data_IF_642607961285
#
_entry.id   IF_642607961285
#
_cell.length_a   1.000
_cell.length_b   1.000
_cell.length_c   1.000
_cell.angle_alpha   90.00
_cell.angle_beta   90.00
_cell.angle_gamma   90.00
#
_symmetry.space_group_name_H-M   'P 1'
#
loop_
_entity.id
_entity.type
_entity.pdbx_description
1 polymer ?
#
# COMPACT_ATOMS: atom_id res chain seq x y z
N UNK A 1 -24.01 12.42 0.64
CA UNK A 1 -22.67 11.46 1.30
C UNK A 1 -23.41 10.93 2.25
N UNK A 2 -23.73 9.53 2.84
CA UNK A 2 -24.48 9.48 4.06
C UNK A 2 -23.09 8.94 4.88
N UNK A 3 -23.00 9.24 6.11
CA UNK A 3 -22.23 9.74 7.18
C UNK A 3 -21.30 8.14 7.21
N UNK A 4 -22.25 7.27 7.18
CA UNK A 4 -21.88 5.85 7.57
C UNK A 4 -20.46 5.45 6.39
N UNK A 5 -20.99 6.03 5.34
CA UNK A 5 -19.14 5.52 4.41
C UNK A 5 -18.49 6.36 4.55
N UNK A 6 -18.63 7.43 4.68
CA UNK A 6 -17.15 8.01 5.55
C UNK A 6 -16.71 7.65 6.78
N UNK A 7 -17.68 7.35 7.48
CA UNK A 7 -17.00 6.39 8.74
C UNK A 7 -15.65 5.36 8.03
N UNK A 8 -16.37 4.24 7.49
CA UNK A 8 -15.99 3.19 7.22
C UNK A 8 -13.85 3.66 6.77
N UNK A 9 -13.59 4.78 6.00
CA UNK A 9 -12.39 5.09 5.64
C UNK A 9 -11.60 5.12 7.27
N UNK A 10 -12.10 5.88 8.37
CA UNK A 10 -11.00 5.66 9.17
C UNK A 10 -11.01 4.82 9.88
N UNK A 11 -11.89 3.78 9.79
CA UNK A 11 -11.66 2.46 10.34
C UNK A 11 -10.82 1.73 9.49
N UNK A 12 -10.61 1.57 8.55
CA UNK A 12 -9.12 0.90 7.89
C UNK A 12 -8.05 1.83 7.64
N UNK A 13 -7.84 3.08 7.63
CA UNK A 13 -6.92 4.11 7.81
C UNK A 13 -5.61 3.78 8.60
N UNK A 14 -6.08 3.84 9.71
CA UNK A 14 -5.64 3.14 11.43
C UNK A 14 -4.61 1.97 11.18
N UNK A 15 -5.77 0.91 10.87
CA UNK A 15 -4.99 -0.28 10.81
C UNK A 15 -3.92 -0.87 9.45
N UNK A 16 -4.00 0.56 8.28
CA UNK A 16 -3.39 0.32 7.18
C UNK A 16 -2.26 1.04 8.01
N UNK A 17 -2.41 2.23 8.39
CA UNK A 17 -1.12 2.60 8.41
C UNK A 17 0.05 1.39 9.60
N UNK A 18 -0.43 1.06 11.02
CA UNK A 18 0.54 0.11 11.59
C UNK A 18 0.93 -1.40 11.08
N UNK A 19 -0.27 -1.71 9.91
CA UNK A 19 0.34 -2.76 8.85
C UNK A 19 1.97 -2.29 8.11
N UNK A 20 1.46 -1.01 7.56
CA UNK A 20 2.80 -0.23 6.77
C UNK A 20 4.33 -0.15 7.61
N UNK A 21 3.39 0.45 8.91
CA UNK A 21 4.82 0.38 9.84
C UNK A 21 5.43 -1.07 10.28
N UNK A 22 5.14 -1.67 10.49
CA UNK A 22 5.32 -3.13 10.98
C UNK A 22 5.81 -3.85 9.82
N UNK A 23 5.55 -4.10 8.38
CA UNK A 23 6.07 -4.22 7.52
C UNK A 23 7.41 -3.67 7.26
N UNK A 24 7.40 -2.44 7.18
CA UNK A 24 8.81 -1.78 7.17
C UNK A 24 9.97 -2.07 8.19
N UNK A 25 10.16 -2.01 9.26
CA UNK A 25 10.86 -2.67 10.19
C UNK A 25 10.86 -4.02 9.98
N UNK A 26 9.67 -4.98 9.95
CA UNK A 26 10.52 -6.10 9.27
C UNK A 26 11.38 -6.38 8.31
N UNK A 27 11.35 -6.00 7.24
CA UNK A 27 12.16 -5.77 5.94
C UNK A 27 12.97 -5.00 6.62
N UNK A 28 13.22 -3.71 7.48
CA UNK A 28 15.01 -3.65 7.36
C UNK A 28 15.58 -4.63 8.55
N UNK A 29 14.37 -5.13 9.53
CA UNK A 29 15.28 -5.82 10.40
C UNK A 29 15.60 -7.32 9.83
N UNK A 30 15.39 -7.63 8.50
CA UNK A 30 15.76 -8.86 7.64
C UNK A 30 17.18 -8.57 6.78
N UNK A 31 16.92 -7.36 6.33
CA UNK A 31 18.06 -6.75 5.17
C UNK A 31 19.15 -5.79 5.76
N UNK A 32 19.99 -6.69 6.46
CA UNK A 32 21.53 -5.78 6.82
C UNK A 32 22.00 -4.69 6.44
N UNK A 33 21.55 -4.31 5.16
CA UNK A 33 22.13 -3.38 4.69
C UNK A 33 21.17 -1.72 4.44
N UNK A 34 19.94 -1.76 4.79
CA UNK A 34 18.82 -1.33 4.76
C UNK A 34 18.87 -0.69 6.18
N UNK A 35 19.76 -1.65 7.27
CA UNK A 35 19.69 -1.78 8.74
C UNK A 35 20.75 -0.67 8.76
N UNK A 36 21.74 -1.21 8.26
CA UNK A 36 22.96 -0.23 8.28
C UNK A 36 22.89 1.38 7.74
N UNK A 37 22.31 1.29 6.40
CA UNK A 37 22.12 2.42 6.05
C UNK A 37 21.36 3.81 7.13
N UNK A 38 20.03 2.63 7.43
CA UNK A 38 19.18 3.46 8.55
C UNK A 38 19.65 4.19 9.62
N UNK A 39 20.98 3.04 9.91
CA UNK A 39 21.59 3.98 11.46
C UNK A 39 21.89 4.80 11.13
N UNK A 40 23.12 4.84 9.91
CA UNK A 40 23.71 5.91 9.22
C UNK A 40 22.95 7.37 8.84
N UNK A 41 22.14 7.05 8.50
CA UNK A 41 21.06 8.03 8.34
C UNK A 41 21.00 9.02 9.60
N UNK A 42 20.26 7.94 10.55
CA UNK A 42 19.97 8.47 12.02
C UNK A 42 20.70 8.87 12.43
N UNK A 43 22.42 8.87 12.50
CA UNK A 43 23.26 8.90 13.11
C UNK A 43 23.56 10.68 12.99
N UNK A 44 23.21 11.40 11.95
CA UNK A 44 23.12 12.71 11.39
C UNK A 44 22.17 13.47 12.67
N UNK A 45 21.11 12.79 13.00
CA UNK A 45 20.35 13.38 14.01
C UNK A 45 20.71 13.49 15.68
N UNK A 46 21.68 12.85 15.73
CA UNK A 46 22.09 12.53 17.43
C UNK A 46 20.75 12.25 18.28
N UNK A 47 20.28 11.62 17.94
CA UNK A 47 18.87 11.10 18.45
C UNK A 47 18.98 9.76 19.09
N UNK A 48 18.07 9.68 20.79
CA UNK A 48 17.89 8.68 20.77
C UNK A 48 17.52 7.73 20.16
N UNK A 49 17.84 5.90 20.67
CA UNK A 49 17.18 4.97 19.85
C UNK A 49 15.53 5.35 19.60
N UNK A 50 15.13 5.64 20.88
CA UNK A 50 13.54 5.78 20.91
C UNK A 50 12.98 6.80 19.99
N UNK A 51 13.70 7.90 19.82
CA UNK A 51 13.38 9.22 18.89
C UNK A 51 13.65 8.63 17.95
N UNK A 52 14.75 8.31 17.60
CA UNK A 52 14.99 7.55 16.01
C UNK A 52 13.71 6.97 15.48
N UNK A 53 13.21 5.71 16.35
CA UNK A 53 11.74 4.62 15.80
C UNK A 53 10.77 5.72 15.34
N UNK A 54 10.28 6.78 16.44
CA UNK A 54 9.54 7.48 16.05
C UNK A 54 9.63 8.41 14.96
N UNK A 55 10.88 9.18 14.79
CA UNK A 55 10.96 9.58 13.25
C UNK A 55 10.90 8.96 11.91
N UNK A 56 11.54 7.65 11.97
CA UNK A 56 11.24 6.64 11.03
C UNK A 56 9.49 6.60 10.83
N UNK A 57 9.03 5.87 11.67
CA UNK A 57 7.54 5.82 11.79
C UNK A 57 6.81 7.25 10.97
N UNK A 58 7.45 8.35 11.31
CA UNK A 58 6.66 9.51 10.68
C UNK A 58 6.72 9.63 9.44
N UNK A 59 8.06 9.31 8.88
CA UNK A 59 8.44 9.27 7.53
C UNK A 59 7.91 8.04 6.50
N UNK A 60 7.67 6.94 7.50
CA UNK A 60 6.78 5.68 6.96
C UNK A 60 5.22 6.37 6.30
N UNK A 61 4.77 7.02 7.53
CA UNK A 61 3.25 7.11 7.20
C UNK A 61 3.43 8.20 6.06
N UNK A 62 3.74 9.28 6.20
CA UNK A 62 3.77 10.44 5.43
C UNK A 62 3.86 9.60 3.86
N UNK A 63 4.92 9.10 3.81
CA UNK A 63 4.97 8.50 1.99
C UNK A 63 4.55 7.56 1.91
N UNK A 64 3.48 6.26 2.72
CA UNK A 64 2.64 5.86 2.32
C UNK A 64 1.39 6.54 2.11
N UNK A 65 1.06 7.90 3.18
CA UNK A 65 0.25 8.25 2.51
C UNK A 65 0.33 9.10 1.37
N UNK A 66 1.18 9.36 1.10
CA UNK A 66 1.46 9.94 -0.67
C UNK A 66 1.08 9.21 -1.47
N UNK A 67 1.89 8.04 -1.19
CA UNK A 67 1.76 6.52 -1.83
C UNK A 67 -0.05 6.32 -2.72
N UNK A 68 -0.71 6.32 -1.53
CA UNK A 68 -1.74 6.03 -1.12
C UNK A 68 -2.73 6.99 -2.22
N UNK A 69 -2.38 7.70 -1.68
CA UNK A 69 -3.15 9.44 -2.06
C UNK A 69 -3.15 9.53 -4.36
N UNK A 70 -1.72 9.02 -4.57
CA UNK A 70 -1.45 8.96 -5.98
C UNK A 70 -2.05 7.98 -6.68
N UNK A 71 -1.73 6.88 -5.43
CA UNK A 71 -2.60 5.50 -6.40
C UNK A 71 -4.35 5.56 -6.58
N UNK A 72 -4.32 6.02 -5.64
CA UNK A 72 -6.16 6.15 -5.51
C UNK A 72 -6.53 7.31 -6.68
N UNK A 73 -5.58 8.54 -6.91
CA UNK A 73 -5.98 9.53 -8.12
C UNK A 73 -5.69 8.79 -9.28
N UNK A 74 -5.02 8.16 -9.54
CA UNK A 74 -4.90 7.20 -11.05
C UNK A 74 -5.95 6.31 -11.03
N UNK A 75 -6.36 5.56 -10.30
CA UNK A 75 -7.96 5.06 -10.07
C UNK A 75 -8.90 5.58 -10.38
N UNK A 76 -8.85 6.85 -9.61
CA UNK A 76 -10.18 7.99 -9.95
C UNK A 76 -9.81 8.50 -11.84
N UNK A 77 -8.54 8.18 -11.85
CA UNK A 77 -8.94 9.31 -13.58
C UNK A 77 -9.06 8.28 -14.32
N UNK A 78 -8.74 6.79 -14.08
CA UNK A 78 -9.17 5.62 -15.07
C UNK A 78 -10.75 5.90 -14.68
N UNK A 79 -11.29 5.92 -13.94
CA UNK A 79 -12.83 5.79 -13.59
C UNK A 79 -13.47 6.23 -14.18
N UNK A 80 -12.60 7.89 -13.88
CA UNK A 80 -14.07 9.33 -14.22
C UNK A 80 -13.85 9.06 -15.20
N UNK A 81 -12.68 9.62 -15.90
CA UNK A 81 -12.21 10.13 -17.19
C UNK A 81 -12.28 9.34 -18.27
N UNK A 82 -12.24 8.22 -18.08
CA UNK A 82 -11.91 7.19 -19.25
C UNK A 82 -13.56 6.73 -18.99
N UNK A 83 -13.52 5.82 -18.05
CA UNK A 83 -15.02 5.24 -17.80
C UNK A 83 -16.06 5.77 -17.48
N UNK A 84 -15.96 7.35 -17.83
CA UNK A 84 -17.06 8.21 -17.49
C UNK A 84 -17.85 7.48 -16.14
N UNK A 85 -17.63 7.18 -15.21
CA UNK A 85 -18.27 6.08 -13.87
C UNK A 85 -17.86 7.48 -12.83
N UNK A 86 -18.72 7.66 -12.21
CA UNK A 86 -19.05 8.80 -11.30
C UNK A 86 -19.76 8.11 -9.62
N UNK A 87 -19.16 8.42 -8.66
CA UNK A 87 -20.12 8.37 -7.07
C UNK A 87 -19.34 7.08 -6.85
N UNK A 88 -17.72 6.88 -7.04
CA UNK A 88 -17.22 5.29 -6.35
C UNK A 88 -15.84 5.45 -5.50
N UNK A 89 -15.81 6.67 -5.56
CA UNK A 89 -14.76 7.08 -4.65
C UNK A 89 -14.25 6.62 -3.17
N UNK A 90 -15.23 6.25 -2.74
CA UNK A 90 -15.35 5.73 -1.35
C UNK A 90 -15.00 4.41 -1.25
N UNK A 91 -15.10 4.01 -2.17
CA UNK A 91 -15.32 2.05 -2.53
C UNK A 91 -13.27 1.93 -3.23
N UNK A 92 -13.57 2.80 -4.25
CA UNK A 92 -11.68 2.52 -4.42
C UNK A 92 -11.14 2.79 -3.56
N UNK A 93 -11.27 3.96 -2.28
CA UNK A 93 -10.14 4.30 -1.49
C UNK A 93 -10.18 2.96 0.12
N UNK A 94 -11.11 2.49 0.06
CA UNK A 94 -11.87 1.73 0.77
C UNK A 94 -11.29 0.51 0.66
N UNK A 95 -11.17 0.05 -0.89
CA UNK A 95 -10.96 -1.37 -1.32
C UNK A 95 -9.45 -1.18 -2.05
N UNK A 96 -8.54 -0.58 -1.20
CA UNK A 96 -7.03 0.08 -1.87
C UNK A 96 -6.97 -0.19 0.01
N UNK A 97 -7.13 0.28 0.94
CA UNK A 97 -7.30 0.10 2.07
C UNK A 97 -7.24 -0.80 2.50
N UNK A 98 -7.90 -1.57 2.30
CA UNK A 98 -8.37 -3.33 3.18
C UNK A 98 -7.59 -3.78 1.72
N UNK A 99 -7.17 -3.71 0.77
CA UNK A 99 -6.26 -4.28 0.10
C UNK A 99 -4.86 -4.59 0.28
N UNK A 100 -4.38 -3.57 0.70
CA UNK A 100 -3.03 -3.18 1.08
C UNK A 100 -3.08 -3.67 2.63
N UNK A 101 -3.79 -3.48 3.71
CA UNK A 101 -3.92 -4.47 4.67
C UNK A 101 -3.73 -5.86 4.43
N UNK A 102 -4.27 -6.28 3.64
CA UNK A 102 -4.22 -7.55 3.47
C UNK A 102 -2.99 -8.11 2.54
N UNK A 103 -2.56 -7.56 2.27
CA UNK A 103 -1.37 -7.58 1.24
C UNK A 103 0.24 -7.48 2.32
N UNK A 104 0.01 -6.15 3.24
CA UNK A 104 1.04 -6.27 4.23
C UNK A 104 1.04 -7.22 4.95
N UNK A 105 -0.14 -7.96 5.47
CA UNK A 105 -0.13 -9.19 6.40
C UNK A 105 0.23 -10.15 5.96
N UNK A 106 0.27 -10.58 4.74
CA UNK A 106 0.46 -11.88 4.07
C UNK A 106 2.08 -11.50 4.08
N UNK A 107 1.92 -10.32 3.62
CA UNK A 107 4.02 -10.18 3.41
C UNK A 107 4.82 -10.56 4.70
N UNK A 108 4.39 -10.23 5.95
CA UNK A 108 4.57 -10.22 7.28
C UNK A 108 4.71 -11.62 7.53
N UNK A 109 3.62 -12.07 7.14
CA UNK A 109 3.33 -14.03 7.34
C UNK A 109 4.54 -14.49 6.76
N UNK A 110 4.86 -14.45 5.23
CA UNK A 110 5.36 -14.71 4.40
C UNK A 110 7.10 -14.79 4.35
N UNK A 111 7.01 -13.72 5.10
CA UNK A 111 8.75 -13.07 5.72
C UNK A 111 8.96 -14.49 6.86
N UNK A 112 8.22 -14.34 7.68
CA UNK A 112 8.49 -14.78 9.13
C UNK A 112 8.19 -16.40 9.21
N UNK A 113 7.65 -17.22 8.06
CA UNK A 113 7.42 -18.47 7.62
C UNK A 113 8.75 -18.98 6.97
N UNK A 114 9.38 -17.96 5.51
CA UNK A 114 9.92 -18.48 4.55
C UNK A 114 11.46 -17.51 4.26
N UNK A 115 11.62 -16.88 5.65
CA UNK A 115 12.60 -16.38 5.38
C UNK A 115 12.63 -14.81 3.65
N UNK A 116 11.74 -14.55 3.24
CA UNK A 116 11.90 -14.46 1.61
C UNK A 116 12.54 -12.69 1.57
N UNK A 117 13.69 -12.87 0.43
CA UNK A 117 13.93 -11.74 0.58
C UNK A 117 12.65 -10.43 -0.05
N UNK A 118 13.78 -9.10 0.33
CA UNK A 118 12.42 -7.73 -0.44
C UNK A 118 12.38 -8.43 -1.81
N UNK A 119 12.97 -8.33 -2.32
CA UNK A 119 13.13 -8.18 -3.86
C UNK A 119 12.37 -9.14 -4.31
N UNK A 120 12.23 -10.32 -4.02
CA UNK A 120 11.19 -11.61 -3.90
C UNK A 120 9.67 -11.21 -3.42
N UNK A 121 9.34 -10.00 -2.19
CA UNK A 121 8.10 -9.71 -1.77
C UNK A 121 7.67 -8.44 -2.59
N UNK A 122 8.71 -7.68 -3.15
CA UNK A 122 8.59 -6.92 -4.38
C UNK A 122 7.75 -7.31 -5.72
N UNK A 123 7.99 -8.49 -5.92
CA UNK A 123 7.65 -9.64 -7.18
C UNK A 123 6.09 -10.16 -6.59
N UNK A 124 6.50 -10.90 -5.84
CA UNK A 124 5.06 -11.75 -5.59
C UNK A 124 3.56 -10.87 -4.81
N UNK A 125 3.89 -9.48 -4.38
CA UNK A 125 2.79 -9.15 -3.27
C UNK A 125 1.93 -8.17 -4.31
N UNK A 126 2.89 -7.49 -5.31
CA UNK A 126 2.05 -6.49 -6.14
C UNK A 126 1.09 -7.18 -7.27
N UNK A 127 1.21 -8.35 -7.22
CA UNK A 127 0.13 -9.44 -8.24
C UNK A 127 -0.71 -9.32 -7.34
N UNK A 128 -0.79 -10.20 -5.94
CA UNK A 128 -1.68 -10.30 -4.58
C UNK A 128 -2.86 -9.29 -4.74
N UNK A 129 -2.06 -8.14 -3.98
CA UNK A 129 -2.79 -6.94 -3.97
C UNK A 129 -3.38 -6.55 -5.19
N UNK A 130 -3.43 -6.86 -6.46
CA UNK A 130 -3.96 -6.33 -7.36
C UNK A 130 -5.32 -7.10 -7.46
N UNK A 131 -5.11 -8.39 -7.42
CA UNK A 131 -6.32 -9.31 -7.39
C UNK A 131 -7.24 -8.94 -6.00
N UNK A 132 -6.54 -8.74 -4.90
CA UNK A 132 -7.42 -8.64 -3.54
C UNK A 132 -8.32 -7.04 -4.07
N UNK A 133 -7.86 -5.95 -4.37
CA UNK A 133 -8.34 -4.72 -4.87
C UNK A 133 -9.53 -4.92 -5.51
N UNK A 134 -9.49 -5.64 -6.83
CA UNK A 134 -10.46 -6.02 -7.26
C UNK A 134 -11.62 -7.16 -6.89
N UNK A 135 -11.02 -8.05 -5.86
CA UNK A 135 -12.33 -8.82 -5.44
C UNK A 135 -13.08 -7.81 -4.34
N UNK A 136 -12.56 -7.55 -3.40
CA UNK A 136 -12.89 -6.34 -2.58
C UNK A 136 -13.41 -5.07 -3.49
N UNK A 137 -13.13 -4.65 -4.31
CA UNK A 137 -14.51 -3.58 -4.89
C UNK A 137 -15.56 -4.10 -5.76
N UNK A 138 -15.27 -5.36 -6.17
CA UNK A 138 -16.22 -6.14 -7.09
C UNK A 138 -17.60 -6.76 -5.70
N UNK A 139 -17.38 -6.73 -4.76
CA UNK A 139 -18.16 -6.90 -3.32
C UNK A 139 -18.50 -5.78 -2.86
N UNK A 140 -18.46 -4.34 -2.99
CA UNK A 140 -19.20 -3.43 -2.59
C UNK A 140 -19.83 -2.65 -3.97
N UNK A 141 -19.75 -2.39 -4.72
CA UNK A 141 -19.65 -2.34 -6.01
C UNK A 141 -20.85 -3.10 -7.20
N UNK A 142 -20.31 -4.86 -7.04
CA UNK A 142 -21.22 -5.65 -8.33
C UNK A 142 -20.48 -4.44 -9.56
N UNK A 143 -20.12 -3.40 -9.95
CA UNK A 143 -19.89 -2.99 -11.35
C UNK A 143 -19.11 -3.27 -12.42
N UNK A 144 -18.98 -4.73 -12.95
CA UNK A 144 -17.90 -4.94 -14.27
C UNK A 144 -17.24 -4.03 -14.70
N UNK A 145 -18.18 -2.81 -15.46
CA UNK A 145 -17.32 -1.79 -16.10
C UNK A 145 -16.47 -0.94 -15.27
N UNK A 146 -16.21 -1.09 -14.29
CA UNK A 146 -15.61 -0.15 -12.99
C UNK A 146 -13.93 -1.32 -12.99
N UNK A 147 -14.68 -2.41 -12.55
CA UNK A 147 -13.71 -3.11 -12.03
C UNK A 147 -12.38 -3.49 -13.42
N UNK A 148 -12.87 -3.06 -15.00
CA UNK A 148 -11.93 -3.38 -15.74
C UNK A 148 -10.98 -2.02 -16.29
N UNK A 149 -11.70 -1.24 -15.89
CA UNK A 149 -11.42 0.11 -16.32
C UNK A 149 -9.84 0.19 -14.80
N UNK A 150 -10.36 -0.37 -13.75
CA UNK A 150 -9.62 -0.19 -12.33
C UNK A 150 -8.72 -1.29 -12.35
N UNK A 151 -8.61 -2.35 -13.35
CA UNK A 151 -7.83 -3.82 -13.74
C UNK A 151 -6.54 -2.62 -14.62
N UNK A 152 -7.23 -2.16 -15.65
CA UNK A 152 -6.38 -1.44 -16.00
C UNK A 152 -5.47 -0.64 -15.89
N UNK A 153 -5.70 0.33 -14.76
CA UNK A 153 -5.32 1.18 -13.41
C UNK A 153 -4.22 0.42 -13.01
N UNK A 154 -4.60 -0.74 -12.09
CA UNK A 154 -3.38 -1.28 -11.23
C UNK A 154 -2.85 -1.92 -12.13
N UNK A 155 -2.86 -2.53 -13.25
CA UNK A 155 -2.06 -3.31 -13.75
C UNK A 155 -0.95 -2.42 -14.63
N UNK A 156 -1.31 -0.93 -14.87
CA UNK A 156 -0.26 0.00 -15.15
C UNK A 156 0.77 0.57 -14.40
N UNK A 157 -0.17 0.09 -12.63
CA UNK A 157 1.01 0.35 -11.46
C UNK A 157 2.10 -0.76 -11.38
N UNK A 158 1.63 -1.81 -11.20
CA UNK A 158 2.29 -2.84 -11.53
C UNK A 158 3.36 -3.26 -12.39
N UNK A 159 2.92 -2.80 -13.46
CA UNK A 159 4.49 -3.29 -14.90
C UNK A 159 5.41 -1.70 -14.39
N UNK A 160 4.67 -0.56 -14.24
CA UNK A 160 5.67 0.88 -13.77
C UNK A 160 6.36 0.21 -12.85
N UNK A 161 5.60 -1.24 -11.46
CA UNK A 161 6.96 -0.96 -10.42
C UNK A 161 8.20 -2.22 -11.20
N UNK A 162 7.41 -3.13 -11.31
CA UNK A 162 8.34 -4.27 -12.54
C UNK A 162 9.38 -3.24 -13.04
N UNK A 163 8.98 -2.48 -14.08
CA UNK A 163 10.28 -1.86 -14.74
C UNK A 163 11.11 -0.95 -13.83
N UNK A 164 10.58 -0.23 -12.70
CA UNK A 164 11.52 0.47 -11.43
C UNK A 164 12.62 -0.51 -10.63
N UNK A 165 12.16 -1.93 -10.44
CA UNK A 165 13.34 -2.90 -10.32
C UNK A 165 14.13 -3.54 -11.04
N UNK A 166 14.03 -3.27 -12.38
CA UNK A 166 14.90 -3.85 -13.92
C UNK A 166 16.01 -2.33 -13.93
N UNK A 167 16.17 -1.28 -13.47
CA UNK A 167 16.81 -0.09 -13.65
C UNK A 167 17.25 -0.03 -12.15
#
# INVERSE_FOLDING_TARGET
MSKKKSNLIYWFLVPYLITCIMLFFQVVATDKTLDSLLIESLSIFNLSKFQSYVLISMFVIIINMVILFVVFLICKGFTQVIGKIKGIDVEILVSQLVSYIFSNLISLFIQDIFSISRLQLSLFVPPIELVLFLVVFFYFTKNKKAILYLFFAKFLILVANYVSLLI
#
